data_IF_679221241111
#
_entry.id   IF_679221241111
#
_cell.length_a   1.000
_cell.length_b   1.000
_cell.length_c   1.000
_cell.angle_alpha   90.00
_cell.angle_beta   90.00
_cell.angle_gamma   90.00
#
_symmetry.space_group_name_H-M   'P 1'
#
loop_
_entity.id
_entity.type
_entity.pdbx_description
1 polymer ?
#
# COMPACT_ATOMS: atom_id res chain seq x y z
N UNK A 1 31.04 -7.73 -26.51
CA UNK A 1 29.50 -8.49 -26.03
C UNK A 1 29.42 -8.70 -24.63
N UNK A 2 28.71 -7.81 -24.25
CA UNK A 2 28.01 -7.90 -22.79
C UNK A 2 26.87 -8.23 -22.99
N UNK A 3 26.91 -9.98 -22.27
CA UNK A 3 25.84 -10.89 -22.52
C UNK A 3 24.68 -10.21 -21.22
N UNK A 4 24.19 -9.64 -20.64
CA UNK A 4 23.27 -8.92 -19.88
C UNK A 4 22.21 -9.74 -20.18
N UNK A 5 21.95 -10.99 -19.30
CA UNK A 5 20.86 -11.55 -19.33
C UNK A 5 19.58 -11.02 -19.01
N UNK A 6 18.77 -10.58 -19.72
CA UNK A 6 17.56 -10.31 -20.33
C UNK A 6 16.73 -10.61 -18.32
N UNK A 7 16.20 -9.57 -17.78
CA UNK A 7 15.46 -10.01 -16.33
C UNK A 7 14.23 -11.16 -16.86
N UNK A 8 14.26 -12.48 -16.63
CA UNK A 8 13.86 -13.38 -16.81
C UNK A 8 12.30 -13.43 -15.54
N UNK A 9 11.25 -12.79 -16.55
CA UNK A 9 9.92 -12.44 -16.14
C UNK A 9 10.00 -13.50 -14.58
N UNK A 10 10.10 -12.95 -13.47
CA UNK A 10 9.79 -13.79 -12.29
C UNK A 10 8.02 -13.97 -12.32
N UNK A 11 7.42 -15.09 -12.39
CA UNK A 11 5.77 -14.99 -11.88
C UNK A 11 5.43 -14.64 -10.63
N UNK A 12 3.88 -14.10 -10.84
CA UNK A 12 3.47 -13.67 -9.20
C UNK A 12 3.50 -14.81 -8.53
N UNK A 13 2.95 -15.93 -8.74
CA UNK A 13 3.38 -17.02 -7.61
C UNK A 13 4.33 -17.31 -7.13
N UNK A 14 6.04 -17.32 -7.46
CA UNK A 14 7.12 -17.38 -7.05
C UNK A 14 7.26 -15.84 -6.32
N UNK A 15 6.64 -14.75 -6.45
CA UNK A 15 6.67 -13.94 -6.09
C UNK A 15 5.97 -13.85 -4.08
N UNK A 16 4.97 -14.62 -4.09
CA UNK A 16 4.17 -14.89 -3.02
C UNK A 16 4.88 -15.40 -2.12
N UNK A 17 5.92 -16.41 -2.63
CA UNK A 17 6.86 -17.45 -1.62
C UNK A 17 6.92 -17.00 -0.52
N UNK A 18 7.71 -15.71 -0.48
CA UNK A 18 8.47 -15.00 1.01
C UNK A 18 7.65 -13.37 1.17
N UNK A 19 7.62 -13.28 2.27
CA UNK A 19 7.19 -11.75 2.35
C UNK A 19 8.29 -11.02 2.15
N UNK A 20 7.51 -9.63 1.62
CA UNK A 20 8.71 -8.21 1.56
C UNK A 20 9.59 -8.33 2.90
N UNK A 21 9.13 -8.46 3.95
CA UNK A 21 10.16 -8.39 5.21
C UNK A 21 11.62 -9.46 4.63
N UNK A 22 10.86 -10.99 4.36
CA UNK A 22 11.48 -11.79 4.75
C UNK A 22 12.76 -11.76 3.31
N UNK A 23 12.18 -10.99 1.98
CA UNK A 23 12.61 -10.50 1.14
C UNK A 23 14.40 -10.00 1.02
N UNK A 24 13.82 -8.16 2.28
CA UNK A 24 14.56 -7.38 2.24
C UNK A 24 15.43 -8.16 3.35
N UNK A 25 14.81 -9.12 4.69
CA UNK A 25 15.82 -9.09 5.68
C UNK A 25 16.95 -10.17 5.25
N UNK A 26 16.58 -10.87 4.49
CA UNK A 26 18.01 -11.88 4.29
C UNK A 26 18.25 -11.34 2.63
N UNK A 27 17.55 -10.31 2.11
CA UNK A 27 17.97 -9.61 0.84
C UNK A 27 18.31 -11.03 -0.05
N UNK A 28 16.66 -11.63 -0.39
CA UNK A 28 16.59 -12.58 -1.32
C UNK A 28 15.76 -12.86 -2.19
N UNK A 29 15.68 -12.98 -3.31
CA UNK A 29 14.89 -12.74 -4.81
C UNK A 29 14.45 -14.57 -5.07
N UNK A 30 13.31 -15.10 -4.80
CA UNK A 30 12.62 -16.10 -5.12
C UNK A 30 13.33 -16.41 -6.84
N UNK A 31 13.44 -17.64 -7.39
CA UNK A 31 13.92 -17.19 -8.86
C UNK A 31 13.06 -18.80 -9.20
N UNK A 32 13.13 -20.17 -8.10
CA UNK A 32 12.47 -21.24 -8.45
C UNK A 32 12.20 -22.41 -7.57
N UNK A 33 10.98 -22.58 -7.43
CA UNK A 33 10.26 -23.73 -6.26
C UNK A 33 9.71 -24.96 -7.70
N UNK A 34 10.09 -26.14 -6.61
CA UNK A 34 9.11 -27.15 -6.65
C UNK A 34 8.92 -28.03 -5.66
N UNK A 35 8.95 -29.02 -5.59
CA UNK A 35 8.47 -29.92 -4.33
C UNK A 35 9.81 -30.67 -3.20
N UNK A 36 10.52 -30.13 -3.78
CA UNK A 36 12.06 -30.61 -2.67
C UNK A 36 12.78 -29.47 -2.74
N UNK A 37 13.19 -28.92 -3.22
CA UNK A 37 13.69 -27.46 -3.12
C UNK A 37 13.29 -25.78 -3.69
N UNK A 38 13.94 -24.53 -2.94
CA UNK A 38 13.82 -23.88 -3.43
C UNK A 38 15.27 -22.59 -3.80
N UNK A 39 14.98 -22.63 -5.20
CA UNK A 39 16.05 -21.25 -4.90
C UNK A 39 16.15 -20.06 -5.32
N UNK A 40 16.64 -18.85 -4.08
CA UNK A 40 16.44 -17.92 -4.22
C UNK A 40 17.98 -17.29 -4.62
N UNK A 41 17.79 -15.78 -5.25
CA UNK A 41 19.25 -15.35 -5.89
C UNK A 41 19.20 -14.44 -4.09
N UNK A 42 20.47 -14.32 -3.64
CA UNK A 42 20.87 -13.97 -2.45
C UNK A 42 22.06 -12.87 -2.84
N UNK A 43 21.88 -11.71 -2.10
CA UNK A 43 23.11 -10.73 -2.08
C UNK A 43 24.39 -11.11 -1.60
N UNK A 44 25.26 -11.16 -2.46
CA UNK A 44 26.84 -11.53 -2.32
C UNK A 44 28.07 -10.83 -0.92
N UNK A 45 26.88 -9.82 -0.30
CA UNK A 45 27.14 -9.67 1.20
C UNK A 45 26.81 -9.94 1.89
N UNK A 46 25.88 -11.28 2.22
CA UNK A 46 25.04 -12.11 3.32
C UNK A 46 26.33 -13.42 3.09
N UNK A 47 25.97 -13.85 3.79
CA UNK A 47 26.34 -14.73 4.46
C UNK A 47 25.79 -16.12 4.47
N UNK A 48 26.16 -16.84 3.56
CA UNK A 48 25.16 -18.19 2.34
C UNK A 48 24.98 -19.01 3.03
N UNK A 49 26.00 -19.52 4.05
CA UNK A 49 25.70 -20.55 4.97
C UNK A 49 24.59 -20.30 6.52
N UNK A 50 24.36 -19.25 6.30
CA UNK A 50 23.84 -19.42 8.03
C UNK A 50 22.76 -18.63 7.29
N UNK A 51 22.40 -18.19 5.96
CA UNK A 51 20.57 -17.82 6.02
C UNK A 51 20.25 -18.87 4.91
N UNK A 52 21.31 -19.70 4.35
CA UNK A 52 20.40 -21.41 4.06
C UNK A 52 19.94 -22.21 4.82
N UNK A 53 20.70 -22.44 5.90
CA UNK A 53 20.21 -23.31 6.96
C UNK A 53 19.07 -22.63 7.66
N UNK A 54 18.88 -21.45 7.76
CA UNK A 54 17.39 -20.78 8.16
C UNK A 54 16.44 -21.15 7.71
N UNK A 55 16.45 -20.75 6.22
CA UNK A 55 15.55 -21.19 5.06
C UNK A 55 15.59 -22.38 4.89
N UNK A 56 15.87 -23.03 5.07
CA UNK A 56 15.54 -24.94 4.58
C UNK A 56 14.95 -25.12 6.04
N UNK A 57 14.73 -24.67 7.26
CA UNK A 57 14.29 -24.84 8.44
C UNK A 57 13.08 -24.31 8.28
N UNK A 58 13.09 -23.24 7.23
CA UNK A 58 11.42 -22.25 7.39
C UNK A 58 11.02 -22.88 6.61
N UNK A 59 11.04 -23.71 5.09
CA UNK A 59 10.59 -23.83 4.20
C UNK A 59 10.49 -25.16 3.96
N UNK A 60 11.20 -26.39 4.89
CA UNK A 60 10.70 -27.46 5.12
C UNK A 60 11.63 -28.24 3.53
N UNK A 61 12.27 -27.54 3.00
CA UNK A 61 12.75 -28.03 1.31
C UNK A 61 13.87 -27.33 1.24
N UNK A 62 15.19 -28.80 0.77
CA UNK A 62 16.25 -27.78 0.39
C UNK A 62 16.45 -26.43 -0.44
N UNK A 63 17.24 -25.39 0.23
CA UNK A 63 17.92 -24.08 -0.18
C UNK A 63 19.01 -24.04 -1.10
N UNK A 64 18.92 -23.58 -2.60
CA UNK A 64 19.67 -23.04 -3.59
C UNK A 64 19.90 -21.87 -3.13
N UNK A 65 21.13 -21.29 -3.01
CA UNK A 65 21.26 -19.94 -2.86
C UNK A 65 22.33 -19.86 -4.00
N UNK A 66 21.60 -18.78 -5.12
CA UNK A 66 22.79 -18.15 -6.13
C UNK A 66 23.12 -16.73 -5.68
N UNK A 67 24.45 -16.40 -5.11
CA UNK A 67 25.24 -15.32 -5.09
C UNK A 67 24.46 -14.37 -6.36
N UNK A 68 24.79 -13.09 -5.81
CA UNK A 68 24.02 -12.35 -7.33
C UNK A 68 24.77 -10.71 -6.85
N UNK A 69 25.33 -9.95 -6.96
CA UNK A 69 25.78 -8.48 -6.49
C UNK A 69 24.70 -7.77 -6.10
N UNK A 70 25.00 -7.27 -4.84
CA UNK A 70 23.96 -6.76 -3.60
C UNK A 70 23.50 -5.37 -4.51
N UNK A 71 24.11 -4.64 -5.41
CA UNK A 71 23.53 -3.38 -6.28
C UNK A 71 22.36 -3.81 -7.17
N UNK A 72 22.77 -4.93 -8.10
CA UNK A 72 21.47 -5.81 -9.04
C UNK A 72 20.28 -6.32 -7.93
N UNK A 73 20.87 -7.13 -7.13
CA UNK A 73 19.57 -7.59 -6.44
C UNK A 73 18.68 -6.62 -5.77
N UNK A 74 19.16 -5.63 -5.24
CA UNK A 74 18.81 -4.34 -4.72
C UNK A 74 18.07 -3.76 -5.42
N UNK A 75 17.84 -3.66 -6.70
CA UNK A 75 17.10 -3.03 -8.19
C UNK A 75 16.16 -3.68 -8.05
N UNK A 76 16.24 -4.94 -8.53
CA UNK A 76 14.96 -6.45 -8.20
C UNK A 76 14.31 -6.52 -7.26
N UNK A 77 14.49 -6.24 -5.92
CA UNK A 77 14.50 -6.01 -4.66
C UNK A 77 12.99 -5.13 -4.40
N UNK A 78 13.52 -3.88 -5.01
CA UNK A 78 12.64 -2.85 -4.94
C UNK A 78 11.72 -2.63 -6.22
N UNK A 79 12.10 -3.35 -7.49
CA UNK A 79 10.89 -3.62 -8.12
C UNK A 79 9.78 -4.57 -7.90
N UNK A 80 10.18 -5.74 -7.57
CA UNK A 80 9.16 -6.74 -7.30
C UNK A 80 8.54 -6.52 -5.43
N UNK A 81 9.40 -5.49 -4.82
CA UNK A 81 9.05 -6.08 -3.38
C UNK A 81 9.46 -4.96 -2.86
N UNK A 82 8.05 -4.26 -2.64
CA UNK A 82 7.87 -2.85 -1.15
C UNK A 82 9.03 -2.94 -0.12
N UNK A 83 9.62 -2.04 -0.11
CA UNK A 83 10.64 -1.80 1.54
C UNK A 83 9.49 -1.45 2.10
N UNK A 84 9.53 -2.40 3.86
CA UNK A 84 8.62 -2.31 4.74
C UNK A 84 9.54 -1.33 5.36
N UNK A 85 9.20 0.04 5.17
CA UNK A 85 10.33 0.85 6.03
C UNK A 85 9.85 0.65 7.60
N UNK A 86 11.02 0.15 8.05
CA UNK A 86 10.44 0.04 9.55
C UNK A 86 9.74 1.81 10.18
N UNK A 87 9.06 1.94 10.53
CA UNK A 87 8.70 2.25 11.86
C UNK A 87 8.82 3.81 11.53
N UNK A 88 8.18 4.78 10.11
CA UNK A 88 7.50 5.84 10.31
C UNK A 88 6.74 6.27 8.90
N UNK A 89 5.54 5.03 8.87
CA UNK A 89 4.56 6.23 7.94
C UNK A 89 4.74 7.31 8.70
N UNK A 90 4.97 8.15 7.88
CA UNK A 90 5.18 9.89 8.26
C UNK A 90 3.10 9.64 8.39
N UNK A 91 2.89 9.29 9.34
CA UNK A 91 1.32 9.78 9.71
C UNK A 91 1.34 11.25 9.31
N UNK A 92 1.00 11.94 8.04
CA UNK A 92 1.35 13.25 8.29
C UNK A 92 0.08 13.62 9.02
N UNK A 93 0.50 14.73 9.81
CA UNK A 93 -0.53 15.87 10.57
C UNK A 93 -1.03 16.18 9.55
N UNK A 94 -2.39 16.28 9.33
CA UNK A 94 -3.04 17.03 8.04
C UNK A 94 -3.00 18.53 8.69
N UNK A 95 -2.43 19.61 8.17
CA UNK A 95 -2.55 20.79 8.22
C UNK A 95 -3.49 21.35 7.23
N UNK A 96 -4.76 22.04 7.31
CA UNK A 96 -5.88 22.25 6.67
C UNK A 96 -5.57 23.42 5.64
N UNK A 97 -4.21 24.36 6.11
CA UNK A 97 -4.13 25.67 5.69
C UNK A 97 -4.00 25.89 4.28
N UNK A 98 -4.15 24.77 3.36
CA UNK A 98 -4.35 24.94 1.68
C UNK A 98 -5.78 24.54 1.57
N UNK A 99 -6.54 25.09 1.23
CA UNK A 99 -7.82 25.05 1.74
C UNK A 99 -8.36 24.20 0.18
N UNK A 100 -7.78 24.44 -1.10
CA UNK A 100 -8.20 23.84 -2.34
C UNK A 100 -7.81 22.34 -2.35
N UNK A 101 -6.88 21.89 -2.64
CA UNK A 101 -6.17 20.48 -3.65
C UNK A 101 -6.52 19.24 -2.10
N UNK A 102 -6.14 19.04 -1.02
CA UNK A 102 -6.56 17.73 -0.40
C UNK A 102 -6.83 16.73 -0.52
N UNK A 103 -8.46 16.71 -0.99
CA UNK A 103 -9.29 15.64 -1.43
C UNK A 103 -8.60 15.05 -2.68
N UNK A 104 -8.43 16.26 -3.45
CA UNK A 104 -7.88 16.34 -4.86
C UNK A 104 -6.77 15.28 -4.63
N UNK A 105 -5.66 15.68 -4.29
CA UNK A 105 -4.64 14.81 -3.71
C UNK A 105 -4.97 13.68 -3.58
N UNK A 106 -5.47 13.68 -1.91
CA UNK A 106 -5.52 11.90 -1.74
C UNK A 106 -6.25 11.29 -2.53
N UNK A 107 -7.33 11.53 -4.09
CA UNK A 107 -7.57 11.16 -4.67
C UNK A 107 -6.46 10.77 -5.91
N UNK A 108 -5.94 11.35 -6.09
CA UNK A 108 -4.56 11.23 -7.21
C UNK A 108 -3.84 10.37 -6.30
N UNK A 109 -3.44 10.44 -5.18
CA UNK A 109 -2.55 9.44 -4.70
C UNK A 109 -3.21 8.09 -4.57
N UNK A 110 -4.29 7.61 -3.95
CA UNK A 110 -4.82 6.29 -3.77
C UNK A 110 -5.13 5.86 -5.28
N UNK A 111 -5.59 6.62 -6.13
CA UNK A 111 -4.95 6.00 -8.26
C UNK A 111 -3.90 5.80 -8.09
N UNK A 112 -2.66 6.33 -7.84
CA UNK A 112 -1.19 6.05 -8.08
C UNK A 112 -0.87 5.15 -7.70
N UNK A 113 -1.31 4.48 -6.62
CA UNK A 113 -1.30 3.39 -5.45
C UNK A 113 -1.60 2.66 -5.96
N UNK A 114 -2.60 2.32 -6.94
CA UNK A 114 -3.55 0.81 -7.29
C UNK A 114 -4.59 0.92 -6.07
N UNK A 115 -5.15 2.08 -5.21
CA UNK A 115 -5.86 1.72 -4.23
C UNK A 115 -7.38 1.34 -5.07
N UNK A 116 -8.24 0.67 -3.82
CA UNK A 116 -9.41 -0.14 -4.56
C UNK A 116 -10.52 1.12 -3.46
N UNK A 117 -10.16 1.50 -2.37
CA UNK A 117 -10.79 2.04 -1.31
C UNK A 117 -10.73 2.73 -0.66
N UNK A 118 -10.50 4.57 -0.68
CA UNK A 118 -10.47 5.01 0.81
C UNK A 118 -11.51 5.48 1.54
N UNK A 119 -11.18 5.25 2.88
CA UNK A 119 -11.71 4.85 4.31
C UNK A 119 -11.01 6.18 4.91
N UNK A 120 -12.66 7.23 5.38
CA UNK A 120 -12.23 8.24 5.91
C UNK A 120 -12.86 7.85 7.24
N UNK A 121 -12.42 8.04 8.51
CA UNK A 121 -13.12 7.30 9.82
C UNK A 121 -12.60 8.20 10.83
N UNK A 122 -13.68 8.14 12.02
CA UNK A 122 -13.42 9.27 12.93
C UNK A 122 -13.76 7.85 14.21
N UNK A 123 -12.66 8.29 14.82
CA UNK A 123 -12.52 7.38 16.55
C UNK A 123 -12.83 8.53 17.67
N UNK A 124 -12.75 7.97 18.82
CA UNK A 124 -12.68 8.92 20.28
C UNK A 124 -11.75 9.70 20.02
N UNK A 125 -10.48 9.65 19.54
CA UNK A 125 -9.43 10.85 19.84
C UNK A 125 -8.56 11.80 18.83
N UNK A 126 -8.85 10.45 17.58
CA UNK A 126 -8.48 11.17 16.35
C UNK A 126 -8.93 10.65 15.09
N UNK A 127 -9.34 11.62 13.82
CA UNK A 127 -9.92 11.06 12.59
C UNK A 127 -8.45 10.00 11.94
N UNK A 128 -8.82 8.86 11.19
CA UNK A 128 -8.18 8.44 10.39
C UNK A 128 -8.58 8.42 8.33
N UNK A 129 -7.57 8.33 8.01
CA UNK A 129 -7.90 7.88 6.38
C UNK A 129 -6.94 7.27 6.20
N UNK A 130 -7.31 5.68 5.51
CA UNK A 130 -7.30 4.48 5.14
C UNK A 130 -6.96 4.30 3.78
N UNK A 131 -6.33 3.80 3.36
CA UNK A 131 -6.03 3.50 1.64
C UNK A 131 -6.36 1.55 1.77
N UNK A 132 -7.43 0.91 0.93
CA UNK A 132 -7.42 -0.73 0.75
C UNK A 132 -6.50 -0.72 -0.41
N UNK A 133 -5.02 -1.59 -0.30
CA UNK A 133 -4.10 -1.56 -1.38
C UNK A 133 -4.29 -2.86 -1.52
N UNK A 134 -4.49 -3.95 -2.44
CA UNK A 134 -3.96 -5.45 -2.48
C UNK A 134 -5.25 -6.10 -1.85
N UNK A 135 -6.40 -5.31 -1.04
CA UNK A 135 -7.30 -6.19 -0.44
C UNK A 135 -7.10 -5.97 1.30
N UNK A 136 -5.71 -5.30 1.29
CA UNK A 136 -5.32 -4.67 2.94
C UNK A 136 -5.83 -3.16 3.12
N UNK A 137 -5.98 -2.99 4.18
CA UNK A 137 -6.16 -1.48 4.78
C UNK A 137 -4.48 -1.00 5.22
N UNK A 138 -4.45 0.06 5.16
CA UNK A 138 -3.40 0.54 5.72
C UNK A 138 -3.24 2.42 5.45
N UNK A 139 -3.16 2.48 7.05
CA UNK A 139 -3.29 3.75 7.92
C UNK A 139 -2.35 4.86 6.22
N UNK A 140 -2.96 5.97 6.45
CA UNK A 140 -2.29 6.97 5.18
C UNK A 140 -2.55 8.26 6.35
N UNK A 141 -3.25 8.79 6.64
CA UNK A 141 -3.78 10.22 7.52
C UNK A 141 -3.82 9.90 8.81
N UNK A 142 -3.87 10.40 9.85
CA UNK A 142 -4.23 11.01 10.91
C UNK A 142 -4.94 12.66 10.68
N UNK A 143 -5.96 12.77 11.35
CA UNK A 143 -6.36 14.05 11.07
C UNK A 143 -6.79 14.18 12.61
N UNK A 144 -6.73 15.76 12.62
CA UNK A 144 -7.59 16.14 13.97
C UNK A 144 -9.21 16.11 13.96
N UNK A 145 -9.52 15.68 15.43
CA UNK A 145 -11.04 15.73 15.61
C UNK A 145 -11.94 16.88 14.91
N UNK A 146 -10.82 18.32 15.30
CA UNK A 146 -11.50 19.82 14.60
C UNK A 146 -11.28 19.68 13.19
N UNK A 147 -10.35 19.19 12.18
CA UNK A 147 -10.44 19.10 11.18
C UNK A 147 -11.10 17.84 10.08
N UNK A 148 -11.39 17.06 11.16
CA UNK A 148 -12.53 15.98 10.28
C UNK A 148 -13.85 16.35 9.68
N UNK A 149 -14.26 16.79 10.41
CA UNK A 149 -15.56 17.65 9.71
C UNK A 149 -15.88 18.11 8.18
N UNK A 150 -14.67 18.84 8.50
CA UNK A 150 -13.88 19.85 7.20
C UNK A 150 -14.08 19.36 6.02
N UNK A 151 -13.24 17.85 5.92
CA UNK A 151 -13.19 16.89 4.77
C UNK A 151 -14.35 16.22 4.47
N UNK A 152 -15.40 15.85 5.84
CA UNK A 152 -16.49 14.84 5.38
C UNK A 152 -17.38 16.08 4.46
N UNK A 153 -17.24 17.25 5.13
CA UNK A 153 -18.07 17.73 4.10
C UNK A 153 -18.02 18.09 2.77
N UNK A 154 -16.28 18.34 2.61
CA UNK A 154 -15.61 18.31 1.05
C UNK A 154 -16.33 17.20 -0.16
N UNK A 155 -15.57 16.16 1.10
CA UNK A 155 -16.69 14.81 0.22
C UNK A 155 -18.05 15.10 0.14
N UNK A 156 -18.66 15.32 0.81
CA UNK A 156 -20.01 15.17 0.50
C UNK A 156 -20.51 16.36 -0.55
N UNK A 157 -19.82 17.35 -0.23
CA UNK A 157 -20.38 18.52 -1.59
C UNK A 157 -19.74 18.00 -2.73
N UNK A 158 -18.63 17.68 -2.92
CA UNK A 158 -18.21 17.10 -4.46
C UNK A 158 -19.38 15.50 -4.76
N UNK A 159 -19.52 14.69 -3.74
CA UNK A 159 -20.68 13.78 -4.27
C UNK A 159 -21.79 14.05 -4.19
N UNK A 160 -22.49 15.42 -4.18
CA UNK A 160 -23.61 16.02 -3.86
C UNK A 160 -24.54 15.54 -2.97
N UNK A 161 -23.81 15.15 -2.11
CA UNK A 161 -24.84 14.76 -0.72
C UNK A 161 -24.79 15.79 0.44
N UNK A 162 -26.15 15.79 1.06
CA UNK A 162 -26.50 16.73 2.11
C UNK A 162 -25.67 17.03 3.19
N UNK A 163 -25.23 17.86 3.16
CA UNK A 163 -24.21 18.34 4.55
C UNK A 163 -24.60 18.78 5.73
N UNK A 164 -26.03 18.75 5.62
CA UNK A 164 -26.40 19.21 6.84
C UNK A 164 -27.23 17.95 7.91
N UNK A 165 -27.28 16.75 6.77
CA UNK A 165 -27.74 15.68 7.29
C UNK A 165 -26.22 14.96 7.68
N UNK A 166 -26.61 14.20 9.10
CA UNK A 166 -25.61 13.54 9.60
C UNK A 166 -26.21 12.25 10.31
N UNK A 167 -27.34 11.83 10.58
CA UNK A 167 -28.03 10.71 11.37
C UNK A 167 -28.49 10.19 10.50
N UNK A 168 -28.34 9.66 9.17
CA UNK A 168 -28.87 8.98 7.52
C UNK A 168 -27.77 8.51 6.94
N UNK A 169 -27.60 7.58 6.47
CA UNK A 169 -26.58 6.93 5.62
C UNK A 169 -27.07 7.60 4.65
N UNK A 170 -25.81 7.96 3.79
CA UNK A 170 -26.35 8.77 2.53
C UNK A 170 -25.31 7.89 0.92
N UNK A 171 -25.74 8.00 0.31
CA UNK A 171 -24.90 7.92 -1.39
C UNK A 171 -24.91 8.37 -2.03
N UNK A 172 -23.36 8.42 -2.98
CA UNK A 172 -23.53 9.52 -4.21
C UNK A 172 -22.26 9.48 -4.78
N UNK A 173 -22.03 10.04 -5.80
CA UNK A 173 -21.02 10.15 -6.71
C UNK A 173 -19.71 11.33 -6.75
N UNK A 174 -18.86 11.07 -7.42
CA UNK A 174 -17.97 11.51 -8.04
C UNK A 174 -17.38 11.73 -9.27
N UNK A 175 -18.07 12.52 -10.12
CA UNK A 175 -17.06 12.47 -11.12
C UNK A 175 -15.59 13.08 -11.30
N UNK A 176 -14.96 12.13 -11.28
CA UNK A 176 -13.31 12.98 -10.92
C UNK A 176 -13.07 13.40 -12.38
N UNK A 177 -12.45 14.31 -12.73
CA UNK A 177 -11.64 15.06 -14.36
C UNK A 177 -10.83 16.08 -14.03
N UNK A 178 -9.92 15.06 -13.75
CA UNK A 178 -8.59 15.97 -13.47
C UNK A 178 -7.21 15.20 -14.36
N UNK A 179 -5.97 16.10 -14.36
CA UNK A 179 -4.34 15.42 -14.54
C UNK A 179 -5.10 14.23 -16.10
N UNK A 180 -5.65 14.47 -16.53
CA UNK A 180 -6.11 13.79 -17.61
C UNK A 180 -6.86 12.31 -17.40
N UNK A 181 -6.74 12.02 -16.38
CA UNK A 181 -7.59 11.12 -15.78
C UNK A 181 -8.96 11.64 -15.82
N UNK A 182 -10.23 10.43 -16.17
CA UNK A 182 -11.43 10.33 -15.62
C UNK A 182 -12.21 9.06 -15.27
N UNK A 183 -12.60 9.43 -14.26
CA UNK A 183 -13.37 8.16 -12.82
C UNK A 183 -14.29 8.42 -11.84
N UNK A 184 -15.55 7.68 -12.46
CA UNK A 184 -16.73 7.61 -11.16
C UNK A 184 -16.21 7.35 -10.28
N UNK A 185 -16.52 7.69 -9.27
CA UNK A 185 -15.66 7.26 -7.88
C UNK A 185 -17.80 7.26 -6.85
N UNK A 186 -17.47 5.78 -6.36
CA UNK A 186 -18.74 5.76 -5.49
C UNK A 186 -18.79 6.10 -3.71
N UNK A 187 -19.40 7.35 -3.61
CA UNK A 187 -19.24 7.35 -2.35
C UNK A 187 -20.22 7.21 -1.43
N UNK A 188 -20.03 6.42 -0.09
CA UNK A 188 -21.23 6.16 0.58
C UNK A 188 -20.36 7.20 2.14
N UNK A 189 -21.38 7.60 2.97
CA UNK A 189 -21.44 8.22 4.19
C UNK A 189 -22.55 7.38 4.87
N UNK A 190 -21.88 7.15 6.64
CA UNK A 190 -22.20 6.15 7.41
C UNK A 190 -22.39 7.26 8.20
N UNK A 191 -23.34 7.41 9.45
CA UNK A 191 -23.68 7.95 10.65
C UNK A 191 -22.70 6.61 11.57
N UNK A 192 -21.86 7.16 12.66
CA UNK A 192 -20.96 6.50 13.74
C UNK A 192 -21.03 6.98 14.80
N UNK A 193 -20.47 6.56 16.01
CA UNK A 193 -20.56 6.78 17.41
C UNK A 193 -19.65 8.52 17.63
N UNK A 194 -18.67 8.60 16.51
CA UNK A 194 -17.35 9.96 16.50
C UNK A 194 -18.44 10.85 15.65
N UNK A 195 -18.86 10.32 14.62
CA UNK A 195 -19.12 11.59 13.60
C UNK A 195 -19.51 10.22 12.04
N UNK A 196 -19.21 11.15 11.31
CA UNK A 196 -19.95 10.38 9.70
C UNK A 196 -18.53 9.33 9.22
N UNK A 197 -18.55 8.07 9.41
CA UNK A 197 -17.18 7.44 8.35
C UNK A 197 -18.10 7.49 6.94
N UNK A 198 -16.84 7.83 5.94
CA UNK A 198 -17.19 7.71 4.30
C UNK A 198 -15.75 6.52 3.86
N UNK A 199 -16.51 6.45 3.02
CA UNK A 199 -16.29 5.51 2.03
C UNK A 199 -16.44 5.79 0.71
N UNK A 200 -14.99 5.78 -0.14
CA UNK A 200 -14.80 6.12 -1.74
C UNK A 200 -14.52 5.10 -2.19
N UNK A 201 -14.74 4.61 -3.27
CA UNK A 201 -14.55 3.35 -4.15
C UNK A 201 -14.42 3.48 -5.77
#
# INVERSE_FOLDING_TARGET
>A
MSNTPEPQKITTRLLQIITSRQAWNYFILPQQINEQQVTFLISDKQKTDEVREELELLYGKKVVLIPTPHEVLEKQLSFYYRKEQQGKQTTKRLSLESASDFLVQMIHEADSMGCSDIHIEVFEKQGKVRYRIDGKLSERYVISLGEYPSLVNKVKIRANLDIAEKRLPQDGRIFFEEGGKKFDIRVSSLPTLYGEKVVMR
#
